data_IF_491729040177
#
_entry.id   IF_491729040177
#
_cell.length_a   1.000
_cell.length_b   1.000
_cell.length_c   1.000
_cell.angle_alpha   90.00
_cell.angle_beta   90.00
_cell.angle_gamma   90.00
#
_symmetry.space_group_name_H-M   'P 1'
#
loop_
_entity.id
_entity.type
_entity.pdbx_description
1 polymer ?
#
# COMPACT_ATOMS: atom_id res chain seq x y z
N UNK A 1 8.15 -17.84 -3.94
CA UNK A 1 8.44 -16.54 -4.82
C UNK A 1 7.31 -15.58 -4.22
N UNK A 2 6.13 -16.02 -3.83
CA UNK A 2 5.98 -15.13 -2.87
C UNK A 2 5.93 -14.48 -1.79
N UNK A 3 6.86 -15.04 -0.73
CA UNK A 3 7.32 -14.45 0.04
C UNK A 3 8.61 -13.73 -0.23
N UNK A 4 9.43 -13.36 -1.70
CA UNK A 4 10.27 -12.56 -1.64
C UNK A 4 9.49 -11.66 -2.15
N UNK A 5 8.50 -11.67 -3.32
CA UNK A 5 7.76 -10.43 -3.53
C UNK A 5 7.20 -9.69 -2.82
N UNK A 6 6.71 -10.31 -1.61
CA UNK A 6 6.11 -9.50 -0.46
C UNK A 6 7.54 -8.85 -0.04
N UNK A 7 8.41 -8.93 -0.11
CA UNK A 7 9.33 -8.87 0.79
C UNK A 7 10.13 -7.55 -0.26
N UNK A 8 9.79 -7.36 -1.20
CA UNK A 8 10.37 -6.79 -2.16
C UNK A 8 9.83 -5.75 -2.62
N UNK A 9 8.00 -5.92 -2.20
CA UNK A 9 7.25 -4.84 -2.16
C UNK A 9 7.01 -4.17 -0.96
N UNK A 10 7.37 -4.52 0.01
CA UNK A 10 8.11 -3.74 1.47
C UNK A 10 8.74 -2.96 1.16
N UNK A 11 10.14 -3.04 0.89
CA UNK A 11 11.24 -2.62 0.48
C UNK A 11 11.24 -1.29 -0.59
N UNK A 12 10.48 -1.90 -1.50
CA UNK A 12 10.14 -0.33 -2.44
C UNK A 12 9.11 -0.26 -3.37
N UNK A 13 8.19 0.02 -1.95
CA UNK A 13 6.70 0.39 -2.58
C UNK A 13 6.09 1.69 -2.91
N UNK A 14 6.93 2.69 -1.84
CA UNK A 14 7.28 3.96 -2.13
C UNK A 14 7.76 4.75 -3.45
N UNK A 15 8.73 4.04 -4.17
CA UNK A 15 9.14 4.10 -5.14
C UNK A 15 8.81 3.43 -6.75
N UNK A 16 8.26 2.20 -6.49
CA UNK A 16 8.18 1.27 -7.29
C UNK A 16 6.55 0.44 -7.16
N UNK A 17 5.39 0.89 -7.83
CA UNK A 17 4.51 0.29 -7.53
C UNK A 17 3.70 -0.66 -9.02
N UNK A 18 4.34 -0.76 -9.72
CA UNK A 18 4.05 -1.58 -11.07
C UNK A 18 4.28 -3.25 -10.72
N UNK A 19 3.21 -4.07 -11.16
CA UNK A 19 3.82 -5.68 -11.31
C UNK A 19 5.06 -5.71 -12.09
N UNK A 20 5.24 -4.96 -13.07
CA UNK A 20 6.06 -5.34 -14.31
C UNK A 20 7.50 -5.07 -13.58
N UNK A 21 7.80 -3.99 -12.64
CA UNK A 21 9.11 -3.67 -11.71
C UNK A 21 9.47 -4.75 -11.27
N UNK A 22 8.18 -5.30 -10.50
CA UNK A 22 8.50 -6.70 -9.14
C UNK A 22 8.19 -8.23 -10.08
N UNK A 23 7.90 -8.41 -11.02
CA UNK A 23 8.01 -9.55 -12.06
C UNK A 23 9.37 -9.60 -12.55
N UNK A 24 9.75 -8.61 -12.76
CA UNK A 24 11.38 -8.19 -13.95
C UNK A 24 12.20 -8.16 -12.55
N UNK A 25 12.29 -7.89 -11.36
CA UNK A 25 13.01 -8.21 -10.42
C UNK A 25 13.44 -9.61 -9.63
N UNK A 26 12.05 -10.26 -10.17
CA UNK A 26 11.63 -11.60 -9.51
C UNK A 26 12.49 -12.61 -10.54
N UNK A 27 12.73 -11.91 -11.87
CA UNK A 27 12.68 -12.62 -12.96
C UNK A 27 11.79 -13.96 -13.44
N UNK A 28 10.52 -13.37 -13.62
CA UNK A 28 9.82 -13.61 -13.62
C UNK A 28 8.55 -13.08 -14.92
N UNK A 29 7.76 -13.46 -15.63
CA UNK A 29 6.86 -12.74 -15.95
C UNK A 29 5.85 -12.91 -15.12
N UNK A 30 5.12 -11.13 -15.49
CA UNK A 30 3.91 -10.47 -15.21
C UNK A 30 2.71 -11.36 -14.99
N UNK A 31 2.68 -12.21 -16.16
CA UNK A 31 1.66 -13.63 -15.62
C UNK A 31 2.10 -14.17 -14.46
N UNK A 32 2.43 -14.69 -14.60
CA UNK A 32 3.37 -15.69 -13.58
C UNK A 32 3.45 -15.68 -12.77
N UNK A 33 3.66 -14.60 -12.24
CA UNK A 33 3.60 -13.59 -10.88
C UNK A 33 2.17 -13.43 -10.36
N UNK A 34 1.14 -12.72 -10.81
CA UNK A 34 -0.12 -12.70 -10.91
C UNK A 34 -0.41 -14.10 -10.50
N UNK A 35 -0.24 -14.61 -11.13
CA UNK A 35 -0.91 -16.28 -10.72
C UNK A 35 -0.98 -16.66 -9.84
N UNK A 36 0.62 -16.99 -9.39
CA UNK A 36 1.35 -17.35 -8.46
C UNK A 36 0.51 -16.27 -7.36
N UNK A 37 0.44 -15.48 -7.15
CA UNK A 37 -0.43 -14.62 -6.22
C UNK A 37 -1.71 -14.65 -5.53
N UNK A 38 -2.35 -14.87 -6.91
CA UNK A 38 -3.63 -15.68 -6.69
C UNK A 38 -3.96 -16.48 -6.11
N UNK A 39 -3.15 -17.56 -6.49
CA UNK A 39 -3.16 -18.99 -5.93
C UNK A 39 -2.97 -19.13 -4.74
N UNK A 40 -2.14 -18.32 -3.96
CA UNK A 40 -1.26 -18.22 -2.76
C UNK A 40 -1.66 -17.24 -1.48
N UNK A 41 -2.22 -16.03 -2.12
CA UNK A 41 -2.69 -15.16 -1.70
C UNK A 41 -4.51 -14.60 -1.67
N UNK A 42 -4.52 -15.27 -3.33
CA UNK A 42 -6.08 -14.86 -3.20
C UNK A 42 -6.16 -13.52 -3.62
N UNK A 43 -5.29 -12.28 -4.06
CA UNK A 43 -5.81 -11.45 -5.16
C UNK A 43 -4.87 -11.30 -5.69
N UNK A 44 -4.77 -10.40 -6.92
CA UNK A 44 -3.89 -10.47 -8.12
C UNK A 44 -2.52 -9.62 -7.19
N UNK A 45 -1.54 -9.50 -8.17
CA UNK A 45 -0.11 -9.09 -7.84
C UNK A 45 -0.24 -7.53 -7.41
N UNK A 46 -1.32 -6.97 -8.30
CA UNK A 46 -1.66 -5.62 -8.26
C UNK A 46 -2.37 -5.11 -7.20
N UNK A 47 -3.58 -6.12 -6.82
CA UNK A 47 -4.32 -5.55 -5.73
C UNK A 47 -3.45 -5.98 -4.39
N UNK A 48 -2.61 -6.75 -4.07
CA UNK A 48 -1.73 -6.73 -3.39
C UNK A 48 -0.79 -5.86 -2.92
N UNK A 49 -0.26 -5.48 -4.08
CA UNK A 49 0.29 -4.09 -4.10
C UNK A 49 -0.52 -2.47 -3.72
N UNK A 50 -1.42 -2.35 -4.16
CA UNK A 50 -1.92 -1.58 -3.87
C UNK A 50 -2.52 -1.46 -2.52
N UNK A 51 -3.24 -2.51 -1.97
CA UNK A 51 -3.62 -2.17 -1.02
C UNK A 51 -2.55 -2.26 0.46
N UNK A 52 -1.20 -2.82 0.26
CA UNK A 52 -0.59 -2.83 0.61
C UNK A 52 0.33 -0.84 1.25
N UNK A 53 0.05 -0.32 0.03
CA UNK A 53 0.06 1.38 -0.14
C UNK A 53 -0.65 2.10 0.29
N UNK A 54 -2.00 1.60 0.38
CA UNK A 54 -2.61 2.34 1.14
C UNK A 54 -2.79 2.28 2.64
N UNK A 55 -2.24 0.71 2.98
CA UNK A 55 -2.20 0.30 4.30
C UNK A 55 -1.27 1.57 5.11
N UNK A 56 0.09 1.65 4.15
CA UNK A 56 0.92 2.48 5.02
C UNK A 56 0.90 3.66 4.95
N UNK A 57 -0.47 4.32 3.44
CA UNK A 57 -0.99 5.63 3.37
C UNK A 57 -1.87 6.16 4.67
N UNK A 58 -2.64 5.27 4.93
CA UNK A 58 -3.47 5.14 6.33
C UNK A 58 -2.87 5.39 7.75
N UNK A 59 -1.62 4.27 7.64
CA UNK A 59 -0.89 4.80 8.71
C UNK A 59 0.00 6.13 8.91
N UNK A 60 0.21 6.59 7.72
CA UNK A 60 0.97 7.82 7.70
C UNK A 60 0.34 8.92 8.25
N UNK A 61 -0.99 9.02 7.20
CA UNK A 61 -2.03 10.32 7.76
C UNK A 61 -2.59 9.89 9.00
N UNK A 62 -2.41 8.73 10.01
CA UNK A 62 -2.96 8.74 11.65
C UNK A 62 -1.37 9.30 12.20
N UNK A 63 -0.59 8.53 11.91
CA UNK A 63 0.06 8.47 13.08
C UNK A 63 1.64 9.82 12.99
N UNK A 64 1.20 10.59 11.56
CA UNK A 64 2.07 11.76 11.52
C UNK A 64 1.02 13.01 11.53
N UNK A 65 1.72 14.50 11.64
CA UNK A 65 1.16 15.40 11.28
C UNK A 65 1.30 16.15 9.82
N UNK A 66 1.93 14.96 9.02
CA UNK A 66 2.49 15.89 7.94
C UNK A 66 1.37 16.47 7.03
N UNK A 67 1.52 16.92 6.13
CA UNK A 67 0.60 17.60 4.76
C UNK A 67 0.37 16.38 4.09
N UNK A 68 -1.05 16.67 3.28
CA UNK A 68 -1.13 15.37 1.92
C UNK A 68 -0.21 15.77 1.14
N UNK A 69 -0.12 16.92 0.92
CA UNK A 69 1.48 17.27 -0.14
C UNK A 69 2.45 16.70 0.22
N UNK A 70 3.40 16.50 1.70
CA UNK A 70 3.96 16.38 2.15
C UNK A 70 4.46 14.33 1.52
N UNK A 71 3.06 13.91 2.20
CA UNK A 71 2.72 12.43 2.17
C UNK A 71 3.19 12.22 0.66
N UNK A 72 2.36 12.68 -0.20
CA UNK A 72 2.55 12.60 -1.96
C UNK A 72 4.04 12.95 -2.12
N UNK A 73 4.68 13.66 -1.60
CA UNK A 73 6.17 13.50 -1.87
C UNK A 73 7.15 12.59 -1.08
N UNK A 74 6.48 11.62 -0.30
CA UNK A 74 7.31 10.65 0.48
C UNK A 74 6.83 9.55 -0.11
N UNK A 75 5.90 9.35 -0.73
CA UNK A 75 4.95 8.20 -1.64
C UNK A 75 5.52 8.25 -2.74
N UNK A 76 6.52 8.63 -3.56
CA UNK A 76 6.56 9.62 -4.86
C UNK A 76 5.29 9.58 -6.10
N UNK A 77 4.39 10.04 -5.30
CA UNK A 77 3.61 10.59 -6.41
C UNK A 77 3.44 11.91 -6.62
N UNK A 78 2.27 12.08 -8.21
CA UNK A 78 2.98 13.44 -8.72
C UNK A 78 2.65 14.36 -7.95
N UNK A 79 1.74 14.58 -7.80
CA UNK A 79 0.93 15.49 -7.23
C UNK A 79 0.17 14.96 -5.71
N UNK A 80 -0.77 16.31 -4.63
CA UNK A 80 -1.27 15.52 -3.91
C UNK A 80 -2.81 15.42 -4.47
N UNK A 81 -3.02 15.91 -5.61
CA UNK A 81 -4.58 15.67 -5.90
C UNK A 81 -4.40 13.86 -6.87
N UNK A 82 -3.59 13.43 -7.27
CA UNK A 82 -3.13 12.27 -7.87
C UNK A 82 -3.08 11.32 -6.53
N UNK A 83 -2.16 11.76 -5.66
CA UNK A 83 -2.74 10.48 -4.68
C UNK A 83 -3.86 10.63 -3.94
N UNK A 84 -4.61 11.94 -3.68
CA UNK A 84 -6.03 12.00 -3.73
C UNK A 84 -7.06 10.87 -4.19
N UNK A 85 -6.96 11.04 -5.57
CA UNK A 85 -7.55 10.49 -5.93
C UNK A 85 -7.59 8.91 -6.32
N UNK A 86 -6.20 8.22 -6.11
CA UNK A 86 -5.46 6.93 -6.13
C UNK A 86 -6.60 6.53 -4.31
N UNK A 87 -6.10 7.46 -3.32
CA UNK A 87 -6.89 6.91 -1.99
C UNK A 87 -8.57 7.29 -1.81
N UNK A 88 -9.13 7.92 -3.02
CA UNK A 88 -10.02 7.79 -2.75
C UNK A 88 -11.16 6.69 -3.62
N UNK A 89 -10.26 6.36 -4.84
CA UNK A 89 -10.65 4.94 -5.73
C UNK A 89 -10.55 3.70 -4.82
N UNK A 90 -9.73 3.55 -4.16
CA UNK A 90 -9.42 2.42 -3.03
C UNK A 90 -9.94 2.37 -1.93
N UNK A 91 -10.63 3.46 -1.24
CA UNK A 91 -10.94 3.47 0.36
C UNK A 91 -12.08 4.00 0.36
N UNK A 92 -13.10 4.72 -0.75
CA UNK A 92 -13.89 5.63 -1.11
C UNK A 92 -13.92 7.17 -0.28
N UNK A 93 -12.57 7.33 0.50
CA UNK A 93 -12.40 8.51 1.26
C UNK A 93 -11.33 9.41 0.38
N UNK A 94 -11.75 10.64 1.00
CA UNK A 94 -10.26 11.43 0.81
C UNK A 94 -9.35 11.25 2.22
N UNK A 95 -7.87 11.75 1.66
CA UNK A 95 -7.20 11.29 2.70
C UNK A 95 -7.53 12.80 3.72
N UNK A 96 -7.94 13.69 3.41
CA UNK A 96 -8.50 14.60 4.30
C UNK A 96 -9.35 14.24 5.07
N UNK A 97 -10.52 13.17 4.81
CA UNK A 97 -11.56 13.33 5.04
C UNK A 97 -11.44 11.98 6.15
N UNK A 98 -10.63 11.42 5.64
CA UNK A 98 -10.23 10.20 6.21
C UNK A 98 -9.22 9.97 7.66
N UNK A 99 -8.31 11.58 7.46
CA UNK A 99 -7.60 11.70 8.26
C UNK A 99 -8.72 12.69 9.93
N UNK A 100 -9.70 13.06 9.23
CA UNK A 100 -10.69 13.82 10.01
C UNK A 100 -11.82 12.87 10.71
N UNK A 101 -11.99 12.27 9.80
CA UNK A 101 -12.89 11.38 10.79
C UNK A 101 -12.06 9.48 11.41
N UNK A 102 -10.86 9.54 10.86
CA UNK A 102 -10.52 8.64 11.94
C UNK A 102 -9.54 9.28 12.85
N UNK A 103 -9.32 10.12 12.96
CA UNK A 103 -8.54 11.13 13.70
C UNK A 103 -6.77 10.66 13.74
N UNK A 104 -6.03 10.46 14.85
CA UNK A 104 -4.66 9.97 15.02
C UNK A 104 -4.72 8.82 15.70
N UNK A 105 -4.46 7.76 15.16
CA UNK A 105 -3.74 6.53 16.39
C UNK A 105 -2.91 6.72 17.49
N UNK A 106 -2.94 6.39 18.51
CA UNK A 106 -2.46 6.16 19.46
C UNK A 106 -1.60 5.04 18.74
N UNK A 107 -0.24 4.61 19.75
CA UNK A 107 0.81 3.71 19.29
C UNK A 107 0.23 2.08 19.79
N UNK A 108 -0.43 2.22 20.91
CA UNK A 108 -1.00 1.06 20.57
C UNK A 108 -2.00 0.52 19.80
N UNK A 109 -2.77 1.72 19.02
CA UNK A 109 -4.13 0.96 17.91
C UNK A 109 -3.15 1.19 16.55
N UNK A 110 -1.96 1.29 16.37
CA UNK A 110 -1.26 0.88 15.46
C UNK A 110 -0.99 -0.55 15.40
N UNK A 111 0.14 -0.80 16.78
CA UNK A 111 -0.06 -2.75 16.39
C UNK A 111 -1.27 -3.32 16.09
N UNK A 112 -2.45 -3.17 16.86
CA UNK A 112 -3.77 -3.61 16.26
C UNK A 112 -4.51 -3.65 14.67
N UNK A 113 -3.73 -2.43 13.92
CA UNK A 113 -3.93 -1.46 12.50
C UNK A 113 -2.56 -2.95 11.89
N UNK A 114 -2.20 -3.04 11.93
CA UNK A 114 -1.06 -4.06 11.68
C UNK A 114 -1.33 -5.28 11.06
N UNK A 115 -1.76 -5.96 12.82
CA UNK A 115 -2.16 -7.14 13.30
C UNK A 115 -3.02 -7.34 11.94
N UNK A 116 -3.87 -6.83 11.94
CA UNK A 116 -5.20 -7.55 10.81
C UNK A 116 -4.65 -7.72 9.59
N UNK A 117 -3.69 -6.71 9.42
CA UNK A 117 -3.64 -6.57 7.76
C UNK A 117 -2.52 -8.15 7.61
N UNK A 118 -1.70 -8.31 8.49
CA UNK A 118 -0.62 -9.34 8.69
C UNK A 118 -1.46 -10.63 8.48
N UNK A 119 -2.94 -10.65 9.09
CA UNK A 119 -3.79 -11.89 8.88
C UNK A 119 -4.07 -11.62 7.54
N UNK A 120 -4.73 -10.98 7.22
CA UNK A 120 -5.19 -10.87 5.44
C UNK A 120 -3.82 -11.30 4.64
N UNK A 121 -2.66 -10.49 4.89
CA UNK A 121 -1.82 -10.93 4.26
C UNK A 121 -0.91 -12.40 4.14
N UNK A 122 -0.75 -13.26 5.45
CA UNK A 122 0.05 -14.22 5.57
C UNK A 122 -1.03 -14.88 6.12
#
# INVERSE_FOLDING_TARGET
>A
LKDRFIALVIESFREQRSVDYYADKLCVTTRHLSKTIQQTVGCTAKEWIDDYVILELKVTLHSTALSIQEIANQFNFPDQSYLGRYFKHHTGMSPTAYRENYGTYEKENLGTYYADYTDFFY
#
